data_IF_424628549995
#
_entry.id   IF_424628549995
#
_cell.length_a   1.000
_cell.length_b   1.000
_cell.length_c   1.000
_cell.angle_alpha   90.00
_cell.angle_beta   90.00
_cell.angle_gamma   90.00
#
_symmetry.space_group_name_H-M   'P 1'
#
loop_
_entity.id
_entity.type
_entity.pdbx_description
1 polymer ?
#
# COMPACT_ATOMS: atom_id res chain seq x y z
N UNK A 1 -11.92 -34.41 2.87
CA UNK A 1 -11.64 -32.98 1.97
C UNK A 1 -12.94 -32.10 1.99
N UNK A 2 -13.84 -32.06 3.12
CA UNK A 2 -14.66 -31.23 3.74
C UNK A 2 -14.15 -30.29 5.06
N UNK A 3 -13.31 -30.89 5.63
CA UNK A 3 -12.59 -30.15 7.06
C UNK A 3 -11.43 -28.60 5.90
N UNK A 4 -10.80 -28.70 4.85
CA UNK A 4 -9.85 -27.93 4.07
C UNK A 4 -10.89 -26.73 3.65
N UNK A 5 -11.93 -27.01 2.94
CA UNK A 5 -12.51 -26.21 3.03
C UNK A 5 -13.20 -25.36 3.65
N UNK A 6 -13.40 -25.73 4.97
CA UNK A 6 -13.78 -25.21 6.25
C UNK A 6 -12.77 -23.93 6.59
N UNK A 7 -11.49 -24.17 7.07
CA UNK A 7 -10.43 -23.70 7.24
C UNK A 7 -9.67 -22.45 6.22
N UNK A 8 -9.80 -23.19 4.62
CA UNK A 8 -8.74 -22.41 3.22
C UNK A 8 -9.80 -21.01 3.28
N UNK A 9 -11.48 -20.70 4.45
CA UNK A 9 -11.88 -19.45 4.01
C UNK A 9 -11.71 -18.30 4.87
N UNK A 10 -11.60 -19.13 5.67
CA UNK A 10 -11.28 -18.20 6.83
C UNK A 10 -9.89 -18.00 6.83
N UNK A 11 -8.57 -18.09 6.07
CA UNK A 11 -7.14 -17.87 5.89
C UNK A 11 -7.30 -16.96 4.79
N UNK A 12 -8.46 -16.73 3.94
CA UNK A 12 -8.13 -15.93 2.59
C UNK A 12 -9.13 -14.66 3.48
N UNK A 13 -9.59 -14.67 4.20
CA UNK A 13 -10.50 -13.69 5.56
C UNK A 13 -9.10 -12.95 5.79
N UNK A 14 -8.73 -13.57 6.60
CA UNK A 14 -7.50 -13.40 7.47
C UNK A 14 -6.56 -12.57 6.90
N UNK A 15 -5.99 -13.37 5.70
CA UNK A 15 -4.88 -13.02 5.23
C UNK A 15 -5.33 -11.59 4.48
N UNK A 16 -6.23 -11.13 3.77
CA UNK A 16 -7.39 -9.77 3.27
C UNK A 16 -7.11 -8.87 4.61
N UNK A 17 -7.57 -9.19 5.28
CA UNK A 17 -7.82 -8.65 6.82
C UNK A 17 -6.31 -7.73 6.96
N UNK A 18 -5.34 -9.06 7.02
CA UNK A 18 -3.59 -8.53 7.74
C UNK A 18 -3.42 -7.72 6.52
N UNK A 19 -3.87 -8.08 5.49
CA UNK A 19 -2.90 -7.30 4.07
C UNK A 19 -3.29 -5.55 4.44
N UNK A 20 -4.86 -5.19 4.18
CA UNK A 20 -5.23 -4.07 4.34
C UNK A 20 -5.10 -3.27 5.05
N UNK A 21 -4.96 -4.04 6.76
CA UNK A 21 -4.24 -3.60 7.87
C UNK A 21 -3.19 -3.08 7.98
N UNK A 22 -1.90 -4.10 7.93
CA UNK A 22 -0.51 -3.80 7.35
C UNK A 22 -0.17 -2.29 6.09
N UNK A 23 -1.78 -2.04 5.87
CA UNK A 23 -1.46 -0.73 4.36
C UNK A 23 -1.73 0.29 5.58
N UNK A 24 -2.58 0.22 6.12
CA UNK A 24 -3.60 1.15 6.75
C UNK A 24 -2.04 1.28 8.04
N UNK A 25 -1.81 0.37 8.35
CA UNK A 25 -0.60 0.83 9.78
C UNK A 25 0.62 1.45 9.30
N UNK A 26 0.77 0.78 7.81
CA UNK A 26 1.98 1.57 7.03
C UNK A 26 1.99 2.78 6.76
N UNK A 27 1.04 3.55 6.53
CA UNK A 27 0.54 5.05 6.58
C UNK A 27 1.24 5.51 7.61
N UNK A 28 1.11 5.20 9.06
CA UNK A 28 2.11 5.49 10.22
C UNK A 28 3.37 4.81 10.22
N UNK A 29 4.04 4.24 9.75
CA UNK A 29 5.33 3.70 9.78
C UNK A 29 5.86 4.79 9.72
N UNK A 30 6.34 6.30 9.28
CA UNK A 30 7.35 6.94 9.20
C UNK A 30 7.37 7.70 10.44
N UNK A 31 6.20 7.89 10.73
CA UNK A 31 5.69 8.36 12.69
C UNK A 31 6.42 7.59 13.34
N UNK A 32 5.96 6.41 13.10
CA UNK A 32 6.88 5.53 14.19
C UNK A 32 8.52 5.25 13.75
N UNK A 33 8.99 5.02 12.66
CA UNK A 33 10.10 5.43 12.88
C UNK A 33 10.94 6.86 13.09
N UNK A 34 10.19 7.66 13.25
CA UNK A 34 10.96 9.02 13.60
C UNK A 34 11.05 9.18 15.68
N UNK A 35 10.17 7.89 15.80
CA UNK A 35 9.63 8.02 17.56
C UNK A 35 10.48 6.87 17.75
N UNK A 36 11.28 5.75 17.08
CA UNK A 36 12.19 4.76 17.32
C UNK A 36 13.56 5.25 17.20
N UNK A 37 13.55 6.08 16.34
CA UNK A 37 15.11 6.94 15.69
C UNK A 37 15.24 8.09 16.89
N UNK A 38 14.14 7.85 17.66
CA UNK A 38 14.46 9.17 19.20
C UNK A 38 14.72 10.38 18.30
N UNK A 39 14.35 11.12 17.28
CA UNK A 39 14.96 12.62 16.33
C UNK A 39 13.86 13.09 17.21
N UNK A 40 14.38 13.94 18.43
CA UNK A 40 13.65 14.54 18.79
C UNK A 40 13.40 15.55 18.07
N UNK A 41 11.59 15.73 17.86
CA UNK A 41 11.16 17.16 17.16
C UNK A 41 11.55 18.05 18.22
N UNK A 42 12.65 18.87 17.18
CA UNK A 42 12.88 20.25 17.77
C UNK A 42 11.59 20.97 18.29
N UNK A 43 12.07 21.42 19.83
CA UNK A 43 11.03 22.12 20.97
C UNK A 43 10.74 23.67 20.05
N UNK A 44 10.33 24.24 19.22
CA UNK A 44 10.18 25.20 18.47
C UNK A 44 10.68 26.31 20.01
N UNK A 45 11.63 26.97 19.70
CA UNK A 45 11.84 27.90 20.48
C UNK A 45 11.04 28.86 20.83
N UNK A 46 10.70 29.41 21.97
CA UNK A 46 9.51 29.86 22.54
C UNK A 46 10.00 31.58 22.46
N UNK A 47 11.57 31.78 23.00
CA UNK A 47 12.36 33.08 23.23
C UNK A 47 13.80 32.59 22.69
N UNK A 48 14.28 34.18 22.48
CA UNK A 48 15.53 34.44 21.78
C UNK A 48 16.36 33.47 22.87
N UNK A 49 16.64 33.41 24.25
CA UNK A 49 17.38 32.82 25.22
C UNK A 49 17.48 31.15 24.95
N UNK A 50 16.19 30.70 24.67
CA UNK A 50 16.54 29.27 23.89
C UNK A 50 17.24 28.88 22.89
N UNK A 51 17.36 29.90 21.87
CA UNK A 51 17.84 29.80 20.64
C UNK A 51 19.56 29.25 20.98
N UNK A 52 19.80 29.66 22.50
CA UNK A 52 21.44 29.05 22.92
C UNK A 52 21.43 28.13 23.80
N UNK A 53 20.41 27.38 24.11
CA UNK A 53 20.49 26.03 24.84
C UNK A 53 20.97 24.77 23.56
N UNK A 54 21.56 23.98 23.58
CA UNK A 54 21.48 22.54 22.69
C UNK A 54 22.00 22.85 22.00
N UNK A 55 23.10 23.88 21.46
CA UNK A 55 23.74 24.47 20.66
C UNK A 55 25.28 23.09 20.54
N UNK A 56 25.57 22.33 21.17
CA UNK A 56 26.78 21.43 20.90
C UNK A 56 26.31 20.22 20.09
N UNK A 57 27.20 20.21 19.06
CA UNK A 57 26.71 19.09 17.43
C UNK A 57 26.64 18.05 17.59
N UNK A 58 25.12 17.57 17.98
CA UNK A 58 25.52 16.24 17.98
C UNK A 58 26.86 15.08 16.87
N UNK A 59 27.47 14.54 17.32
CA UNK A 59 28.68 13.85 16.17
C UNK A 59 28.19 13.36 15.40
N UNK A 60 28.07 13.70 14.57
CA UNK A 60 27.70 13.86 12.35
C UNK A 60 27.84 12.19 12.30
N UNK A 61 28.53 11.32 12.47
CA UNK A 61 28.74 10.25 12.66
C UNK A 61 27.66 8.86 13.37
N UNK A 62 27.38 9.78 14.32
CA UNK A 62 26.02 8.83 15.34
C UNK A 62 24.70 8.82 14.90
N UNK A 63 24.71 10.41 14.07
CA UNK A 63 22.86 10.76 13.83
C UNK A 63 23.16 9.69 12.15
N UNK A 64 24.44 9.93 11.82
CA UNK A 64 23.78 9.21 10.48
C UNK A 64 23.87 7.76 10.69
N UNK A 65 24.71 6.99 11.20
CA UNK A 65 24.66 5.80 11.64
C UNK A 65 23.07 5.07 12.14
N UNK A 66 22.17 6.14 13.00
CA UNK A 66 20.78 6.32 13.69
C UNK A 66 20.13 6.54 12.50
N UNK A 67 20.36 7.26 11.86
CA UNK A 67 19.17 7.47 10.33
C UNK A 67 19.46 5.98 9.71
N UNK A 68 20.55 5.16 9.45
CA UNK A 68 20.88 4.33 8.47
C UNK A 68 20.58 2.93 9.16
N UNK A 69 20.34 3.45 10.63
CA UNK A 69 19.12 1.61 10.90
C UNK A 69 18.05 1.99 10.78
N UNK A 70 17.53 3.49 11.59
CA UNK A 70 16.17 3.68 11.07
C UNK A 70 15.37 3.52 9.38
N UNK A 71 16.26 3.97 8.26
CA UNK A 71 15.77 3.51 6.84
C UNK A 71 16.09 2.23 6.88
N UNK A 72 17.28 1.23 7.35
CA UNK A 72 17.43 -0.04 6.68
C UNK A 72 15.58 -0.68 7.53
N UNK A 73 15.20 -0.09 8.68
CA UNK A 73 14.44 -0.86 9.27
C UNK A 73 12.84 -0.73 8.55
N UNK A 74 12.39 0.53 7.59
CA UNK A 74 11.46 0.81 6.89
C UNK A 74 11.62 0.63 5.69
N UNK A 75 12.56 0.16 4.81
CA UNK A 75 13.04 -0.75 3.43
C UNK A 75 12.49 -2.32 4.31
N UNK A 76 13.10 -3.10 5.11
CA UNK A 76 12.58 -4.08 5.98
C UNK A 76 11.28 -4.18 5.44
N UNK A 77 10.79 -3.65 6.16
CA UNK A 77 8.93 -3.28 6.78
C UNK A 77 8.14 -3.14 5.55
N UNK A 78 9.00 -1.88 3.98
CA UNK A 78 8.45 -2.14 3.02
C UNK A 78 8.62 -3.20 2.02
N UNK A 79 9.38 -3.95 1.78
CA UNK A 79 9.00 -5.60 1.30
C UNK A 79 8.39 -6.22 2.26
N UNK A 80 8.57 -6.66 3.67
CA UNK A 80 7.50 -7.54 4.03
C UNK A 80 5.89 -7.21 3.75
N UNK A 81 5.95 -5.96 3.87
CA UNK A 81 4.48 -5.71 3.22
C UNK A 81 3.98 -5.89 2.06
N UNK A 82 5.15 -5.37 1.19
CA UNK A 82 5.01 -6.26 -0.65
C UNK A 82 4.47 -7.05 -0.48
N UNK A 83 5.45 -8.42 0.30
CA UNK A 83 4.88 -9.68 0.17
C UNK A 83 3.67 -9.83 1.00
N UNK A 84 3.12 -9.52 1.61
CA UNK A 84 1.82 -9.59 2.49
C UNK A 84 0.77 -9.67 1.65
N UNK A 85 0.94 -7.88 0.86
CA UNK A 85 0.16 -7.37 -0.28
C UNK A 85 -0.12 -9.05 -1.69
N UNK A 86 1.07 -8.76 -1.92
CA UNK A 86 1.21 -10.24 -3.01
C UNK A 86 0.58 -11.17 -2.49
N UNK A 87 0.33 -11.84 -1.45
CA UNK A 87 -0.13 -13.02 -1.42
C UNK A 87 -1.92 -12.50 -0.67
N UNK A 88 -2.03 -11.21 -0.12
CA UNK A 88 -3.35 -10.91 0.07
C UNK A 88 -4.12 -10.98 -1.51
N UNK A 89 -3.12 -10.67 -2.65
CA UNK A 89 -4.09 -10.05 -3.55
C UNK A 89 -4.77 -11.53 -4.38
N UNK A 90 -3.46 -12.84 -4.28
CA UNK A 90 -3.94 -14.09 -5.05
C UNK A 90 -4.95 -14.17 -4.11
N UNK A 91 -5.15 -14.39 -2.89
CA UNK A 91 -6.29 -14.77 -1.79
C UNK A 91 -7.90 -14.54 -2.01
N UNK A 92 -7.60 -13.16 -2.28
CA UNK A 92 -8.90 -12.01 -2.75
C UNK A 92 -9.24 -12.32 -3.49
N UNK A 93 -8.95 -12.75 -4.93
CA UNK A 93 -9.44 -13.13 -6.28
C UNK A 93 -9.83 -14.03 -6.30
N UNK A 94 -9.71 -15.14 -5.48
CA UNK A 94 -10.77 -16.26 -5.50
C UNK A 94 -11.92 -16.30 -4.57
N UNK A 95 -12.20 -15.35 -4.12
CA UNK A 95 -13.61 -15.14 -3.36
C UNK A 95 -14.26 -14.81 -4.24
N UNK A 96 -15.92 -15.46 -4.20
CA UNK A 96 -16.83 -15.53 -5.11
C UNK A 96 -17.26 -14.24 -5.59
N UNK A 97 -18.08 -14.23 -6.75
CA UNK A 97 -19.05 -13.04 -7.17
C UNK A 97 -18.15 -11.27 -7.34
N UNK A 98 -18.56 -10.54 -7.02
CA UNK A 98 -18.44 -9.13 -7.41
C UNK A 98 -17.04 -8.41 -6.49
N UNK A 99 -17.33 -9.25 -5.58
CA UNK A 99 -16.08 -8.69 -4.35
C UNK A 99 -14.64 -9.24 -4.22
N UNK A 100 -14.55 -10.45 -4.99
CA UNK A 100 -13.04 -11.48 -5.16
C UNK A 100 -12.60 -10.54 -6.29
N UNK A 101 -12.95 -9.62 -7.31
CA UNK A 101 -12.24 -8.92 -8.30
C UNK A 101 -12.00 -7.41 -7.87
N UNK A 102 -13.09 -6.46 -7.53
CA UNK A 102 -13.28 -5.47 -7.12
C UNK A 102 -12.38 -5.36 -6.29
N UNK A 103 -12.04 -5.87 -4.97
CA UNK A 103 -11.32 -5.42 -3.52
C UNK A 103 -10.34 -5.42 -4.15
N UNK A 104 -9.82 -6.69 -4.39
CA UNK A 104 -8.16 -6.54 -4.92
C UNK A 104 -7.47 -5.38 -6.05
N UNK A 105 -8.66 -5.28 -6.52
CA UNK A 105 -8.73 -3.92 -7.74
C UNK A 105 -8.60 -2.87 -7.09
N UNK A 106 -8.92 -2.03 -6.32
CA UNK A 106 -9.19 -0.96 -5.59
C UNK A 106 -7.94 -0.98 -4.70
N UNK A 107 -7.61 -2.17 -4.13
CA UNK A 107 -6.31 -2.14 -3.16
C UNK A 107 -4.97 -2.05 -3.52
N UNK A 108 -4.90 -3.12 -5.10
CA UNK A 108 -3.37 -2.88 -6.07
C UNK A 108 -3.84 -1.45 -6.26
N UNK A 109 -4.43 -1.01 -6.74
CA UNK A 109 -4.91 1.20 -6.81
C UNK A 109 -4.05 1.66 -5.68
N UNK A 110 -5.28 1.53 -4.43
CA UNK A 110 -4.32 2.43 -3.34
C UNK A 110 -2.77 1.78 -3.11
N UNK A 111 -2.54 0.79 -3.01
CA UNK A 111 -0.90 0.63 -2.80
C UNK A 111 -0.15 1.41 -4.18
N UNK A 112 -0.37 1.28 -5.48
CA UNK A 112 0.17 1.72 -6.24
C UNK A 112 0.20 3.84 -6.02
N UNK A 113 -1.11 4.38 -5.68
CA UNK A 113 -1.27 5.87 -5.37
C UNK A 113 -0.33 5.99 -4.24
N UNK A 114 -0.41 5.07 -3.57
CA UNK A 114 0.70 4.83 -2.08
C UNK A 114 2.12 5.26 -2.47
N UNK A 115 2.73 4.15 -3.33
CA UNK A 115 4.33 4.39 -3.85
C UNK A 115 4.66 5.75 -4.64
N UNK A 116 3.63 6.64 -4.84
CA UNK A 116 3.93 8.01 -5.13
C UNK A 116 4.56 8.75 -4.24
N UNK A 117 4.03 8.48 -2.90
CA UNK A 117 4.59 9.60 -1.64
C UNK A 117 5.62 8.37 -0.88
N UNK A 118 6.43 7.61 -1.82
CA UNK A 118 7.48 6.90 -1.13
C UNK A 118 8.82 7.73 -1.75
N UNK A 119 9.48 8.76 -1.11
CA UNK A 119 10.94 9.05 -1.87
C UNK A 119 11.94 8.36 -2.08
N UNK A 120 12.33 7.03 -1.44
CA UNK A 120 13.59 6.12 -1.60
C UNK A 120 12.92 5.17 -2.24
N UNK A 121 13.54 4.71 -3.65
CA UNK A 121 13.86 3.98 -4.46
C UNK A 121 13.44 2.53 -3.64
N UNK A 122 14.18 2.19 -2.62
CA UNK A 122 13.96 1.20 -1.76
C UNK A 122 13.09 0.78 -1.24
N UNK A 123 11.99 1.62 -1.08
CA UNK A 123 10.55 0.95 -0.86
C UNK A 123 9.71 1.37 -2.01
N UNK A 124 9.80 2.21 -2.57
CA UNK A 124 8.84 2.78 -3.75
C UNK A 124 8.68 0.93 -4.77
N UNK A 125 10.12 0.59 -4.64
CA UNK A 125 10.14 -0.36 -6.40
C UNK A 125 9.60 -1.62 -5.29
N UNK A 126 9.65 -2.36 -4.48
CA UNK A 126 8.98 -3.24 -3.84
C UNK A 126 7.52 -2.87 -3.80
N UNK A 127 6.66 -1.85 -3.21
CA UNK A 127 5.72 -1.13 -3.30
C UNK A 127 4.75 -1.19 -4.61
N UNK A 128 5.11 -0.95 -5.92
CA UNK A 128 5.29 -0.91 -6.91
C UNK A 128 4.78 -2.09 -7.54
N UNK A 129 6.09 -3.12 -7.51
CA UNK A 129 5.75 -4.09 -7.53
C UNK A 129 4.76 -5.13 -7.03
N UNK A 130 4.44 -4.91 -6.20
CA UNK A 130 3.10 -5.46 -5.04
C UNK A 130 1.66 -4.94 -6.25
N UNK A 131 1.56 -3.81 -6.04
CA UNK A 131 0.36 -3.31 -6.34
C UNK A 131 0.36 -3.88 -7.84
N UNK A 132 1.27 -3.78 -8.59
CA UNK A 132 1.31 -4.18 -10.42
C UNK A 132 1.09 -5.75 -10.22
N UNK A 133 1.48 -6.67 -8.96
CA UNK A 133 1.06 -7.63 -9.24
C UNK A 133 -0.27 -7.94 -8.80
N UNK A 134 -0.99 -7.39 -8.45
CA UNK A 134 -2.44 -7.47 -7.70
C UNK A 134 -3.28 -6.53 -8.82
N UNK A 135 -2.90 -5.80 -9.63
CA UNK A 135 -3.38 -5.97 -10.93
C UNK A 135 -3.57 -7.35 -11.79
N UNK A 136 -2.27 -7.70 -12.25
CA UNK A 136 -2.18 -8.51 -13.02
C UNK A 136 -2.53 -10.09 -12.19
N UNK A 137 -2.82 -10.20 -10.89
CA UNK A 137 -3.79 -11.47 -10.51
C UNK A 137 -4.87 -11.28 -10.61
N UNK A 138 -5.62 -9.99 -11.03
CA UNK A 138 -6.97 -9.47 -11.17
C UNK A 138 -7.10 -9.97 -12.45
N UNK A 139 -6.46 -9.20 -13.53
CA UNK A 139 -6.57 -9.42 -14.70
C UNK A 139 -6.02 -10.98 -15.19
N UNK A 140 -5.83 -11.86 -15.12
CA UNK A 140 -5.77 -13.02 -14.88
C UNK A 140 -6.72 -13.92 -14.64
N UNK A 141 -7.37 -13.72 -13.13
CA UNK A 141 -8.06 -14.23 -12.93
C UNK A 141 -9.67 -13.92 -13.35
N UNK A 142 -9.69 -12.96 -13.74
CA UNK A 142 -11.25 -12.47 -13.92
C UNK A 142 -11.47 -12.16 -15.00
N UNK A 143 -10.50 -11.67 -16.15
CA UNK A 143 -10.85 -10.97 -16.95
C UNK A 143 -10.17 -12.31 -18.50
N UNK A 144 -8.93 -12.98 -18.57
CA UNK A 144 -8.28 -13.98 -19.09
C UNK A 144 -9.03 -14.61 -19.36
N UNK A 145 -10.11 -14.90 -18.86
CA UNK A 145 -11.56 -16.02 -18.48
C UNK A 145 -12.19 -16.41 -19.35
N UNK A 146 -12.63 -14.82 -19.92
CA UNK A 146 -13.70 -13.97 -20.92
C UNK A 146 -13.64 -14.71 -22.25
N UNK A 147 -12.48 -15.12 -22.90
CA UNK A 147 -12.33 -15.34 -24.17
C UNK A 147 -10.81 -14.96 -24.88
N UNK A 148 -10.37 -15.25 -25.94
CA UNK A 148 -9.12 -14.57 -26.48
C UNK A 148 -8.77 -13.20 -26.47
N UNK A 149 -10.51 -12.59 -27.37
CA UNK A 149 -10.24 -11.31 -27.12
C UNK A 149 -9.99 -10.48 -26.15
N UNK A 150 -10.73 -11.28 -25.13
CA UNK A 150 -10.04 -10.66 -23.55
C UNK A 150 -8.64 -10.77 -23.08
N UNK A 151 -7.96 -12.15 -23.13
CA UNK A 151 -6.92 -12.35 -23.04
C UNK A 151 -5.70 -10.91 -23.85
N UNK A 152 -5.77 -10.58 -25.25
CA UNK A 152 -5.08 -9.34 -26.06
C UNK A 152 -5.29 -8.06 -25.25
N UNK A 153 -6.59 -7.76 -24.50
CA UNK A 153 -6.55 -6.53 -24.20
C UNK A 153 -6.40 -6.41 -22.35
N UNK A 154 -5.80 -7.55 -21.90
CA UNK A 154 -5.61 -7.97 -20.50
C UNK A 154 -3.97 -7.59 -20.81
N UNK A 155 -3.74 -8.22 -21.88
CA UNK A 155 -2.10 -8.04 -22.38
C UNK A 155 -1.58 -6.93 -22.24
N UNK A 156 -2.58 -5.96 -23.47
CA UNK A 156 -2.56 -4.70 -23.40
C UNK A 156 -2.22 -3.81 -22.63
N UNK A 157 -3.61 -3.98 -21.85
CA UNK A 157 -3.41 -3.15 -20.28
C UNK A 157 -2.24 -3.00 -19.24
N UNK A 158 -1.52 -4.34 -19.49
CA UNK A 158 -0.53 -5.22 -18.51
C UNK A 158 0.75 -3.97 -19.27
N UNK A 159 0.48 -3.93 -20.36
CA UNK A 159 1.76 -3.43 -21.48
C UNK A 159 1.37 -1.48 -20.47
N UNK A 160 0.68 -1.39 -21.06
CA UNK A 160 0.59 0.08 -21.19
C UNK A 160 0.60 0.41 -19.54
N UNK A 161 0.26 -0.50 -18.36
CA UNK A 161 0.52 0.21 -17.21
C UNK A 161 2.49 -0.55 -17.00
N UNK A 162 2.96 -1.03 -17.20
CA UNK A 162 4.50 -1.40 -17.46
C UNK A 162 5.11 0.13 -18.05
N UNK A 163 4.64 0.65 -19.23
CA UNK A 163 4.90 1.47 -19.99
C UNK A 163 4.54 2.88 -19.05
N UNK A 164 3.34 3.03 -18.41
CA UNK A 164 3.48 4.38 -17.74
C UNK A 164 4.10 4.02 -15.90
N UNK A 165 4.29 2.98 -15.93
CA UNK A 165 5.60 2.94 -14.64
C UNK A 165 6.97 3.24 -15.25
N UNK A 166 7.26 2.92 -16.49
CA UNK A 166 8.58 3.37 -16.80
C UNK A 166 8.54 4.55 -16.82
N UNK A 167 7.49 5.33 -17.42
CA UNK A 167 7.35 6.92 -17.97
C UNK A 167 7.59 7.84 -16.56
N UNK A 168 6.76 7.22 -15.47
CA UNK A 168 6.48 7.64 -14.31
C UNK A 168 8.11 7.48 -13.21
N UNK A 169 8.84 6.48 -13.34
CA UNK A 169 10.43 6.06 -12.88
C UNK A 169 11.15 6.98 -13.61
N UNK A 170 10.87 7.48 -14.94
CA UNK A 170 11.70 8.35 -15.72
C UNK A 170 11.51 9.81 -15.35
N UNK A 171 9.94 10.44 -15.23
CA UNK A 171 10.08 11.93 -14.89
C UNK A 171 10.28 12.50 -13.84
N UNK A 172 10.38 11.28 -12.77
CA UNK A 172 10.91 11.72 -11.18
C UNK A 172 11.70 12.38 -11.16
N UNK A 173 13.39 12.26 -11.62
CA UNK A 173 14.20 12.96 -10.99
C UNK A 173 14.39 14.25 -11.36
N UNK A 174 13.58 15.13 -12.15
CA UNK A 174 13.30 16.62 -12.33
C UNK A 174 12.35 17.90 -12.78
N UNK A 175 11.16 17.32 -12.52
CA UNK A 175 10.12 17.56 -12.82
C UNK A 175 9.29 18.32 -11.60
N UNK A 176 9.11 19.54 -11.03
CA UNK A 176 8.19 19.96 -9.88
C UNK A 176 6.06 20.18 -10.95
N UNK A 177 5.64 18.86 -10.72
CA UNK A 177 4.36 18.41 -10.94
C UNK A 177 3.65 19.64 -10.73
N UNK A 178 2.51 20.07 -11.64
CA UNK A 178 1.70 21.21 -11.02
C UNK A 178 0.78 20.52 -9.74
N UNK A 179 0.73 21.33 -8.87
CA UNK A 179 -0.17 21.20 -7.55
C UNK A 179 -1.19 20.82 -7.74
N UNK A 180 -2.24 20.69 -8.78
CA UNK A 180 -3.33 19.79 -9.17
C UNK A 180 -3.08 18.50 -9.29
N UNK A 181 -2.34 18.34 -9.62
CA UNK A 181 -1.62 16.73 -9.94
C UNK A 181 -1.35 16.09 -8.72
N UNK A 182 -0.48 16.51 -7.89
CA UNK A 182 -0.02 16.13 -6.54
C UNK A 182 -1.33 15.73 -5.36
N UNK A 183 -2.32 17.15 -5.24
CA UNK A 183 -3.46 17.05 -4.75
C UNK A 183 -4.86 15.90 -5.17
N UNK A 184 -5.07 15.77 -6.12
CA UNK A 184 -5.81 14.72 -6.91
C UNK A 184 -5.08 13.07 -6.70
N UNK A 185 -3.85 13.02 -6.80
CA UNK A 185 -3.68 11.45 -6.32
C UNK A 185 -3.46 11.37 -4.80
N UNK A 186 -3.78 12.46 -3.93
CA UNK A 186 -3.38 12.47 -2.57
C UNK A 186 -5.24 11.90 -2.29
N UNK A 187 -6.13 12.62 -2.61
CA UNK A 187 -7.52 12.87 -2.52
C UNK A 187 -7.88 11.19 -3.10
N UNK A 188 -7.36 11.10 -4.28
CA UNK A 188 -7.48 9.48 -4.97
C UNK A 188 -6.68 8.31 -3.60
N UNK A 189 -5.68 8.52 -3.00
CA UNK A 189 -5.23 7.57 -1.88
C UNK A 189 -6.21 7.25 -1.11
N UNK A 190 -6.69 8.67 -0.55
CA UNK A 190 -7.48 8.87 0.78
C UNK A 190 -8.97 7.68 0.38
N UNK A 191 -9.80 8.69 -1.04
CA UNK A 191 -10.86 7.52 -1.14
C UNK A 191 -10.74 6.61 -1.16
N UNK A 192 -10.14 6.13 -1.97
CA UNK A 192 -9.41 4.12 -2.10
C UNK A 192 -9.38 3.70 -0.75
N UNK A 193 -8.55 4.16 0.47
CA UNK A 193 -8.20 4.05 1.30
C UNK A 193 -9.71 3.53 2.37
N UNK A 194 -10.97 4.81 2.25
CA UNK A 194 -11.95 5.01 3.10
C UNK A 194 -12.85 3.84 2.21
N UNK A 195 -12.76 3.60 1.03
CA UNK A 195 -13.64 2.52 0.26
C UNK A 195 -13.10 1.44 0.75
N UNK A 196 -11.79 0.61 0.78
CA UNK A 196 -11.46 -0.38 1.52
C UNK A 196 -12.19 -0.97 2.79
N UNK A 197 -12.50 -0.50 3.69
CA UNK A 197 -13.07 -0.54 4.71
C UNK A 197 -14.41 -1.06 4.56
N UNK A 198 -15.76 -0.27 3.77
CA UNK A 198 -16.49 -1.37 3.65
C UNK A 198 -16.62 -2.48 2.47
N UNK A 199 -15.79 -2.62 1.86
CA UNK A 199 -15.28 -3.48 1.04
C UNK A 199 -15.07 -5.06 1.70
N UNK A 200 -13.76 -4.53 2.63
CA UNK A 200 -13.80 -5.65 4.12
C UNK A 200 -14.59 -6.00 4.63
N UNK A 201 -15.87 -5.05 5.04
CA UNK A 201 -16.80 -5.43 5.84
C UNK A 201 -17.79 -6.60 4.83
N UNK A 202 -17.26 -6.23 3.64
CA UNK A 202 -18.29 -7.05 2.51
C UNK A 202 -17.78 -8.70 2.55
N UNK A 203 -16.56 -8.38 1.91
CA UNK A 203 -15.73 -10.06 2.40
C UNK A 203 -15.80 -10.69 3.96
N UNK A 204 -15.99 -10.21 4.66
CA UNK A 204 -16.11 -10.73 5.91
C UNK A 204 -17.94 -10.96 5.98
N UNK A 205 -18.87 -11.05 5.47
CA UNK A 205 -20.16 -11.15 5.15
C UNK A 205 -21.20 -10.36 6.37
N UNK A 206 -20.22 -9.43 6.86
CA UNK A 206 -20.86 -8.66 7.92
C UNK A 206 -21.98 -8.20 7.54
N UNK A 207 -22.38 -7.52 6.56
CA UNK A 207 -23.85 -6.88 5.58
C UNK A 207 -24.73 -7.89 6.23
N UNK A 208 -24.18 -9.42 5.39
CA UNK A 208 -25.22 -10.50 5.59
C UNK A 208 -25.61 -11.20 6.41
N UNK A 209 -24.84 -10.68 7.33
CA UNK A 209 -25.12 -11.22 9.31
C UNK A 209 -26.04 -10.06 10.36
N UNK A 210 -25.62 -8.70 9.87
CA UNK A 210 -26.44 -7.32 10.40
C UNK A 210 -28.02 -8.07 9.33
N UNK A 211 -28.06 -8.16 8.25
CA UNK A 211 -29.54 -8.29 7.19
C UNK A 211 -29.72 -9.27 8.02
N UNK A 212 -29.29 -10.60 8.86
CA UNK A 212 -30.25 -11.68 9.12
C UNK A 212 -30.47 -11.37 10.70
N UNK A 213 -29.95 -10.35 11.30
CA UNK A 213 -30.26 -10.04 12.52
C UNK A 213 -31.45 -8.91 12.46
N UNK A 214 -31.90 -8.33 10.94
CA UNK A 214 -32.76 -6.83 11.25
C UNK A 214 -34.31 -7.78 10.12
N UNK A 215 -34.16 -9.31 9.86
CA UNK A 215 -35.18 -9.81 9.56
C UNK A 215 -36.08 -10.44 10.42
#
# INVERSE_FOLDING_TARGET
>A
TGLMRATHWHGAQAVAVVAVAMFVLGHFGPRLALRAARLRVPRLPHNAAELQEDIDPEPQERVERRVEAASSFLDTLSVSSALVYAAGFWYMTREGGWIGWLLPLVFAGAVLLRARGLNRSAQRVPTVLAGAAGLVTVALTRFATAGDGARVIVVAVLLAAVLALLIAAWRLPTGRLLPVWGHSGDLLETVTAIALLPLLLQVLHAYASFRALAS
#
